data_IF_732310250457
#
_entry.id   IF_732310250457
#
_cell.length_a   1.000
_cell.length_b   1.000
_cell.length_c   1.000
_cell.angle_alpha   90.00
_cell.angle_beta   90.00
_cell.angle_gamma   90.00
#
_symmetry.space_group_name_H-M   'P 1'
#
loop_
_entity.id
_entity.type
_entity.pdbx_description
1 polymer ?
#
# COMPACT_ATOMS: atom_id res chain seq x y z
N UNK A 1 -25.98 0.29 -5.71
CA UNK A 1 -25.46 1.56 -4.34
C UNK A 1 -24.45 0.41 -3.76
N UNK A 2 -22.90 1.32 -3.10
CA UNK A 2 -22.62 0.35 -1.74
C UNK A 2 -23.39 0.28 -1.42
N UNK A 3 -23.46 -1.24 -0.98
CA UNK A 3 -24.19 -1.58 -0.05
C UNK A 3 -23.76 -1.21 1.55
N UNK A 4 -24.83 -0.54 2.52
CA UNK A 4 -24.85 -0.30 3.93
C UNK A 4 -23.46 -0.69 4.78
N UNK A 5 -22.61 -0.06 5.06
CA UNK A 5 -21.23 -0.69 6.07
C UNK A 5 -22.18 -1.09 7.10
N UNK A 6 -21.37 -2.69 7.74
CA UNK A 6 -21.68 -3.69 8.48
C UNK A 6 -20.86 -3.00 9.72
N UNK A 7 -21.25 -3.78 10.82
CA UNK A 7 -20.57 -3.93 12.19
C UNK A 7 -18.65 -5.14 11.63
N UNK A 8 -19.17 -6.26 10.91
CA UNK A 8 -18.20 -6.79 10.39
C UNK A 8 -17.02 -6.04 9.41
N UNK A 9 -17.87 -5.19 8.48
CA UNK A 9 -16.67 -4.61 7.94
C UNK A 9 -15.89 -3.34 8.52
N UNK A 10 -16.59 -2.99 9.75
CA UNK A 10 -15.54 -1.99 10.96
C UNK A 10 -14.90 -2.91 11.79
N UNK A 11 -14.98 -4.26 11.63
CA UNK A 11 -13.98 -5.10 12.84
C UNK A 11 -13.00 -5.79 11.87
N UNK A 12 -13.23 -5.28 10.45
CA UNK A 12 -12.22 -6.27 9.38
C UNK A 12 -11.34 -4.38 9.53
N UNK A 13 -11.64 -3.64 9.41
CA UNK A 13 -11.21 -2.38 9.79
C UNK A 13 -9.81 -2.35 10.57
N UNK A 14 -11.06 -2.42 11.94
CA UNK A 14 -10.16 -2.65 13.15
C UNK A 14 -8.95 -3.25 13.27
N UNK A 15 -9.10 -4.38 12.74
CA UNK A 15 -8.03 -5.93 12.57
C UNK A 15 -6.93 -5.27 11.63
N UNK A 16 -7.07 -4.84 10.37
CA UNK A 16 -6.24 -4.40 9.68
C UNK A 16 -5.48 -3.34 10.30
N UNK A 17 -5.82 -1.96 10.76
CA UNK A 17 -5.25 -1.05 12.10
C UNK A 17 -4.64 -1.73 12.96
N UNK A 18 -4.78 -2.73 13.30
CA UNK A 18 -4.16 -3.43 14.76
C UNK A 18 -2.52 -4.14 13.99
N UNK A 19 -2.85 -4.95 12.75
CA UNK A 19 -1.80 -5.40 11.90
C UNK A 19 -0.98 -4.12 11.75
N UNK A 20 -1.20 -2.82 11.35
CA UNK A 20 -0.37 -1.31 11.17
C UNK A 20 0.26 -0.82 12.08
N UNK A 21 -0.03 -1.43 13.23
CA UNK A 21 0.81 -0.82 14.41
C UNK A 21 1.93 -1.40 15.43
N UNK A 22 1.97 -2.83 14.29
CA UNK A 22 2.86 -3.54 14.84
C UNK A 22 4.52 -2.78 15.17
N UNK A 23 5.49 -2.80 15.46
CA UNK A 23 6.64 -2.15 15.59
C UNK A 23 8.02 -2.01 14.41
N UNK A 24 7.54 -2.84 13.98
CA UNK A 24 8.54 -3.01 12.57
C UNK A 24 7.81 -2.60 11.28
N UNK A 25 6.44 -2.55 11.33
CA UNK A 25 5.24 -1.92 10.42
C UNK A 25 5.23 -0.85 10.60
N UNK A 26 5.53 -0.25 11.44
CA UNK A 26 5.68 1.14 11.76
C UNK A 26 7.01 1.96 11.31
N UNK A 27 7.89 1.32 11.68
CA UNK A 27 8.68 1.79 10.58
C UNK A 27 9.11 2.17 9.44
N UNK A 28 8.31 0.55 8.84
CA UNK A 28 8.04 0.76 7.76
C UNK A 28 7.47 1.57 7.04
N UNK A 29 5.81 2.16 7.45
CA UNK A 29 5.65 3.49 7.04
C UNK A 29 6.05 4.79 7.40
N UNK A 30 6.87 4.68 8.03
CA UNK A 30 7.44 6.16 8.58
C UNK A 30 8.81 5.94 7.37
N UNK A 31 9.29 5.38 6.98
CA UNK A 31 10.22 5.26 6.26
C UNK A 31 9.74 5.82 4.78
N UNK A 32 7.98 4.81 4.36
CA UNK A 32 7.51 4.91 3.36
C UNK A 32 7.24 6.63 3.42
N UNK A 33 6.63 7.19 4.23
CA UNK A 33 6.22 8.65 4.88
C UNK A 33 7.68 9.72 4.57
N UNK A 34 8.43 9.50 5.10
CA UNK A 34 9.52 10.25 5.18
C UNK A 34 10.80 10.12 4.08
N UNK A 35 11.33 9.21 4.47
CA UNK A 35 12.82 9.08 3.90
C UNK A 35 12.68 8.39 2.06
N UNK A 36 11.41 7.49 1.93
CA UNK A 36 11.46 7.29 0.34
C UNK A 36 10.83 7.91 -0.24
N UNK A 37 11.31 8.88 -1.17
CA UNK A 37 10.82 9.90 -1.78
C UNK A 37 11.13 9.56 -3.40
N UNK A 38 10.86 8.97 -4.10
CA UNK A 38 11.42 8.71 -5.61
C UNK A 38 10.97 9.37 -6.45
N UNK A 39 12.04 9.62 -7.36
CA UNK A 39 11.69 11.12 -8.24
C UNK A 39 11.64 10.60 -9.79
N UNK A 40 11.80 9.52 -10.37
CA UNK A 40 12.41 8.40 -10.99
C UNK A 40 11.84 7.57 -11.10
N UNK A 41 11.30 6.24 -12.50
CA UNK A 41 10.61 5.26 -12.26
C UNK A 41 12.27 4.34 -11.82
N UNK A 42 13.39 4.85 -12.33
CA UNK A 42 14.83 3.60 -12.08
C UNK A 42 15.11 4.18 -10.52
N UNK A 43 14.71 4.73 -9.69
CA UNK A 43 14.63 5.39 -8.46
C UNK A 43 14.07 3.86 -7.60
N UNK A 44 12.43 4.13 -8.21
CA UNK A 44 11.57 3.04 -7.51
C UNK A 44 12.45 1.39 -7.53
N UNK A 45 12.95 1.14 -8.76
CA UNK A 45 13.26 0.09 -9.20
C UNK A 45 14.57 -0.18 -8.63
N UNK A 46 15.61 0.51 -8.71
CA UNK A 46 16.62 0.45 -7.34
C UNK A 46 16.35 -0.24 -6.29
N UNK A 47 15.14 0.31 -5.44
CA UNK A 47 14.78 -0.07 -4.14
C UNK A 47 14.12 -1.38 -4.18
N UNK A 48 13.32 -1.92 -4.78
CA UNK A 48 12.41 -2.92 -5.30
C UNK A 48 13.01 -4.24 -6.02
N UNK A 49 14.73 -3.99 -6.49
CA UNK A 49 15.36 -5.02 -7.13
C UNK A 49 16.11 -5.11 -6.33
N UNK A 50 16.67 -4.58 -4.98
CA UNK A 50 17.93 -4.50 -3.93
C UNK A 50 17.30 -5.43 -3.07
N UNK A 51 16.78 -6.51 -3.12
CA UNK A 51 16.63 -7.91 -2.75
C UNK A 51 17.61 -8.28 -1.01
N UNK A 52 16.87 -7.93 -0.29
CA UNK A 52 17.82 -8.31 1.26
C UNK A 52 18.00 -7.77 1.82
N UNK A 53 17.99 -6.02 1.56
CA UNK A 53 17.89 -4.94 2.03
C UNK A 53 16.61 -4.58 2.71
N UNK A 54 17.00 -3.66 3.73
CA UNK A 54 15.66 -3.40 5.12
C UNK A 54 14.72 -2.47 3.99
N UNK A 55 15.46 -1.19 2.95
CA UNK A 55 14.34 -0.83 2.41
C UNK A 55 13.85 -1.27 1.57
N UNK A 56 13.90 -2.63 0.90
CA UNK A 56 13.36 -3.19 0.12
C UNK A 56 12.48 -4.25 0.70
N UNK A 57 12.87 -4.60 2.26
CA UNK A 57 11.78 -5.28 2.98
C UNK A 57 10.70 -4.69 3.08
N UNK A 58 10.79 -3.21 3.76
CA UNK A 58 9.76 -2.13 4.33
C UNK A 58 8.94 -1.96 3.20
N UNK A 59 9.72 -1.93 1.39
CA UNK A 59 8.92 -1.63 0.49
C UNK A 59 8.07 -2.44 0.35
N UNK A 60 8.30 -3.71 -0.02
CA UNK A 60 7.18 -4.66 0.01
C UNK A 60 6.56 -5.36 1.42
N UNK A 61 6.60 -4.88 2.45
CA UNK A 61 5.80 -4.63 3.83
C UNK A 61 4.67 -3.88 3.84
N UNK A 62 5.14 -3.36 3.09
CA UNK A 62 3.72 -1.35 3.38
C UNK A 62 2.92 -1.92 2.01
N UNK A 63 3.82 -1.99 0.84
CA UNK A 63 2.59 -2.27 -0.27
C UNK A 63 2.04 -3.03 -0.19
N UNK A 64 2.18 -4.84 -0.27
CA UNK A 64 1.55 -5.91 -0.17
C UNK A 64 0.87 -5.75 1.31
N UNK A 65 0.77 -5.03 2.33
CA UNK A 65 -0.28 -4.88 3.19
C UNK A 65 -1.46 -4.22 2.83
N UNK A 66 -0.82 -3.42 2.04
CA UNK A 66 -2.22 -2.39 1.45
C UNK A 66 -2.74 -3.19 0.09
N UNK A 67 -1.80 -3.65 -0.36
CA UNK A 67 -2.31 -4.89 -1.73
C UNK A 67 -3.41 -5.65 -1.28
N UNK A 68 -2.65 -6.94 -0.34
CA UNK A 68 -3.98 -7.44 0.59
C UNK A 68 -5.27 -6.60 0.79
N UNK A 69 -5.26 -5.64 1.61
CA UNK A 69 -6.52 -4.56 2.38
C UNK A 69 -7.46 -4.55 0.83
N UNK A 70 -6.46 -3.78 0.09
CA UNK A 70 -7.45 -3.41 -1.43
C UNK A 70 -7.82 -4.32 -1.96
N UNK A 71 -7.50 -5.63 -1.62
CA UNK A 71 -8.37 -6.74 -2.46
C UNK A 71 -9.24 -7.45 -2.10
N UNK A 72 -9.38 -7.36 -0.59
CA UNK A 72 -10.56 -7.50 0.13
C UNK A 72 -12.05 -6.80 0.42
N UNK A 73 -11.54 -5.34 -0.60
CA UNK A 73 -12.61 -4.25 -1.18
C UNK A 73 -13.20 -4.43 -2.42
N UNK A 74 -12.02 -4.45 -3.20
CA UNK A 74 -12.30 -5.48 -5.03
C UNK A 74 -12.90 -6.55 -4.82
N UNK A 75 -13.10 -7.46 -4.30
CA UNK A 75 -13.71 -8.57 -3.67
C UNK A 75 -14.98 -8.04 -3.23
N UNK A 76 -15.43 -7.19 -2.18
CA UNK A 76 -16.46 -6.84 -2.04
C UNK A 76 -16.69 -7.02 -0.47
N UNK A 77 -15.56 -7.45 0.09
CA UNK A 77 -15.53 -8.11 1.80
C UNK A 77 -16.26 -6.86 2.54
N UNK A 78 -15.15 -5.70 2.41
CA UNK A 78 -14.82 -4.80 3.12
C UNK A 78 -15.67 -3.26 2.58
N UNK A 79 -17.11 -3.05 2.74
CA UNK A 79 -17.58 -2.14 2.14
C UNK A 79 -16.80 -0.67 1.76
N UNK A 80 -16.34 -0.11 0.48
CA UNK A 80 -14.93 0.65 -0.13
C UNK A 80 -15.17 1.81 0.20
N UNK A 81 -16.99 2.40 0.65
CA UNK A 81 -16.91 3.65 1.18
C UNK A 81 -15.88 3.99 2.48
N UNK A 82 -16.46 3.06 3.29
CA UNK A 82 -15.95 2.91 4.82
C UNK A 82 -14.87 2.99 4.57
N UNK A 83 -14.05 1.91 3.43
CA UNK A 83 -12.23 1.78 3.91
C UNK A 83 -12.16 3.16 3.20
N UNK A 84 -12.30 3.93 2.31
CA UNK A 84 -11.91 4.65 1.11
C UNK A 84 -11.61 6.02 2.41
N UNK A 85 -12.72 6.30 3.67
CA UNK A 85 -12.43 7.26 4.78
C UNK A 85 -10.74 7.63 5.02
N UNK A 86 -10.99 8.99 5.07
CA UNK A 86 -9.67 9.11 5.09
C UNK A 86 -8.60 8.66 6.46
N UNK A 87 -9.43 8.67 7.37
CA UNK A 87 -8.65 7.78 8.99
C UNK A 87 -8.80 6.46 8.68
N UNK A 88 -8.82 5.44 7.50
CA UNK A 88 -9.10 4.26 7.33
C UNK A 88 -7.89 4.02 6.48
N UNK A 89 -7.99 4.66 5.32
CA UNK A 89 -6.86 3.63 4.24
C UNK A 89 -6.06 5.37 3.31
N UNK A 90 -6.16 6.57 3.94
CA UNK A 90 -5.93 7.96 3.75
C UNK A 90 -4.12 7.43 3.30
N UNK A 91 -3.72 7.07 4.28
CA UNK A 91 -2.29 6.71 4.15
C UNK A 91 -1.98 5.90 2.80
N UNK A 92 -2.76 4.86 2.28
CA UNK A 92 -2.89 4.08 1.32
C UNK A 92 -2.79 4.89 -0.05
N UNK A 93 -4.03 6.12 -0.34
CA UNK A 93 -3.81 6.67 -1.18
C UNK A 93 -3.32 7.89 -1.12
N UNK A 94 -2.66 8.34 -0.02
CA UNK A 94 -1.11 9.15 -0.45
C UNK A 94 0.11 8.47 -0.97
N UNK A 95 0.29 6.95 -0.19
CA UNK A 95 1.43 6.28 -1.31
C UNK A 95 1.42 6.34 -2.50
N UNK A 96 0.19 5.96 -2.77
CA UNK A 96 -0.68 5.01 -4.61
C UNK A 96 -0.20 6.58 -4.97
N UNK A 97 -0.28 8.25 -4.80
CA UNK A 97 -0.08 9.52 -5.31
C UNK A 97 1.54 9.50 -5.37
N UNK A 98 1.52 8.97 -4.12
CA UNK A 98 3.26 9.56 -4.20
C UNK A 98 4.23 8.80 -5.14
N UNK A 99 3.96 7.28 -5.49
CA UNK A 99 4.54 6.90 -6.93
C UNK A 99 4.04 6.78 -8.13
N UNK A 100 2.89 7.38 -8.53
CA UNK A 100 2.08 7.56 -9.23
C UNK A 100 2.93 8.25 -10.25
N UNK A 101 3.78 9.71 -10.09
CA UNK A 101 4.56 9.83 -10.98
C UNK A 101 5.85 8.74 -12.05
N UNK A 102 6.24 8.12 -10.45
CA UNK A 102 7.35 6.86 -11.19
C UNK A 102 6.82 5.65 -11.71
N UNK A 103 5.16 5.86 -11.88
CA UNK A 103 4.89 4.63 -13.04
C UNK A 103 5.89 4.21 -14.11
N UNK A 104 6.63 2.90 -14.83
CA UNK A 104 6.95 2.52 -15.34
C UNK A 104 5.54 2.39 -16.48
N UNK A 105 5.78 2.08 -17.44
CA UNK A 105 5.09 1.47 -18.73
C UNK A 105 5.48 0.37 -18.54
N UNK A 106 4.70 -0.78 -18.30
CA UNK A 106 4.34 -1.85 -17.79
C UNK A 106 4.40 -3.04 -18.91
N UNK A 107 4.27 -2.35 -20.14
CA UNK A 107 5.31 -2.70 -21.44
C UNK A 107 6.13 -2.46 -21.84
N UNK A 108 7.11 -1.93 -21.47
CA UNK A 108 8.47 -1.54 -21.95
C UNK A 108 9.48 -2.68 -21.11
N UNK A 109 9.38 -3.01 -20.00
CA UNK A 109 10.10 -3.52 -19.13
C UNK A 109 9.64 -5.65 -19.45
N UNK A 110 8.81 -5.65 -19.90
CA UNK A 110 8.33 -7.20 -20.09
C UNK A 110 8.70 -8.11 -21.04
N UNK A 111 8.86 -6.98 -22.44
CA UNK A 111 9.61 -7.41 -24.10
C UNK A 111 10.56 -7.37 -24.18
N UNK A 112 11.38 -7.59 -23.10
CA UNK A 112 13.12 -8.03 -23.33
C UNK A 112 13.42 -9.53 -22.73
N UNK A 113 12.69 -10.48 -23.28
CA UNK A 113 13.31 -11.84 -23.67
C UNK A 113 12.87 -11.82 -24.90
#
# INVERSE_FOLDING_TARGET
>A
MPNKPTATDAELILKLYDLRREAEMRKARNWWLVDFWPQTPEDFIKIASALGTQENAWLRQVAGYWDMAASLVLHGIINADLFLEGGVSGEMVFLYAKIQPCRVPVYSAMSRK
#
